data_IF_480799473787
#
_entry.id   IF_480799473787
#
_cell.length_a   1.000
_cell.length_b   1.000
_cell.length_c   1.000
_cell.angle_alpha   90.00
_cell.angle_beta   90.00
_cell.angle_gamma   90.00
#
_symmetry.space_group_name_H-M   'P 1'
#
loop_
_entity.id
_entity.type
_entity.pdbx_description
1 polymer ?
#
# COMPACT_ATOMS: atom_id res chain seq x y z
N UNK A 1 3.18 57.26 -34.04
CA UNK A 1 2.08 56.26 -34.34
C UNK A 1 2.55 55.37 -32.71
N UNK A 2 1.50 55.76 -32.10
CA UNK A 2 1.40 54.80 -31.00
C UNK A 2 0.10 54.28 -31.45
N UNK A 3 -0.44 53.42 -30.34
CA UNK A 3 -1.49 52.78 -29.60
C UNK A 3 -1.84 51.10 -30.54
N UNK A 4 -2.08 50.39 -30.23
CA UNK A 4 -2.86 48.93 -30.04
C UNK A 4 -1.91 48.07 -28.91
N UNK A 5 -1.69 48.37 -27.95
CA UNK A 5 -1.65 47.28 -26.61
C UNK A 5 -3.12 47.56 -25.53
N UNK A 6 -3.96 47.49 -26.38
CA UNK A 6 -5.70 47.36 -25.86
C UNK A 6 -5.38 46.07 -24.65
N UNK A 7 -5.42 46.89 -23.24
CA UNK A 7 -4.90 45.97 -22.29
C UNK A 7 -6.42 44.96 -22.30
N UNK A 8 -6.02 43.32 -22.29
CA UNK A 8 -7.57 42.43 -21.85
C UNK A 8 -6.92 42.13 -20.91
N UNK A 9 -7.06 43.30 -20.30
CA UNK A 9 -7.16 43.28 -18.01
C UNK A 9 -8.62 43.27 -17.91
N UNK A 10 -8.94 42.23 -17.28
CA UNK A 10 -10.41 42.17 -16.63
C UNK A 10 -11.52 40.93 -16.34
N UNK A 11 -11.24 40.14 -17.52
CA UNK A 11 -12.36 39.22 -17.06
C UNK A 11 -11.07 37.41 -16.06
N UNK A 12 -11.80 37.63 -14.55
CA UNK A 12 -11.43 36.14 -13.76
C UNK A 12 -12.01 35.09 -14.74
N UNK A 13 -11.27 34.04 -14.76
CA UNK A 13 -11.77 32.91 -15.38
C UNK A 13 -13.03 32.48 -14.66
N UNK A 14 -13.93 31.79 -14.88
CA UNK A 14 -15.24 31.57 -13.67
C UNK A 14 -15.09 29.80 -13.62
N UNK A 15 -14.42 29.49 -14.78
CA UNK A 15 -13.75 28.12 -13.80
C UNK A 15 -12.67 27.87 -14.59
N UNK A 16 -11.90 26.24 -13.92
CA UNK A 16 -10.64 25.95 -13.90
C UNK A 16 -10.54 25.64 -15.46
N UNK A 17 -11.23 24.98 -16.28
CA UNK A 17 -11.54 24.82 -17.93
C UNK A 17 -11.07 25.55 -18.58
N UNK A 18 -11.43 27.04 -18.21
CA UNK A 18 -11.34 28.45 -18.97
C UNK A 18 -10.31 28.71 -19.19
N UNK A 19 -9.54 28.74 -17.80
CA UNK A 19 -8.19 29.15 -17.14
C UNK A 19 -6.91 28.15 -17.84
N UNK A 20 -7.73 27.13 -17.93
CA UNK A 20 -6.75 26.42 -18.58
C UNK A 20 -6.63 26.20 -20.14
N UNK A 21 -7.42 26.50 -20.40
CA UNK A 21 -7.44 26.96 -22.22
C UNK A 21 -6.72 28.12 -22.67
N UNK A 22 -6.63 29.11 -21.38
CA UNK A 22 -5.78 30.25 -21.80
C UNK A 22 -4.28 30.29 -21.53
N UNK A 23 -3.84 29.43 -21.47
CA UNK A 23 -2.48 29.25 -21.10
C UNK A 23 -2.17 29.61 -22.78
N UNK A 24 -0.91 30.36 -22.89
CA UNK A 24 -0.35 29.76 -23.94
C UNK A 24 0.37 28.78 -24.52
N UNK A 25 -0.07 28.23 -25.37
CA UNK A 25 0.86 26.86 -26.16
C UNK A 25 3.05 27.34 -26.32
N UNK A 26 3.54 27.86 -25.09
CA UNK A 26 4.69 28.11 -25.59
C UNK A 26 5.38 26.73 -25.34
N UNK A 27 6.19 26.10 -26.60
CA UNK A 27 6.26 24.96 -26.13
C UNK A 27 7.83 25.28 -25.45
N UNK A 28 8.15 24.50 -24.89
CA UNK A 28 10.29 24.67 -24.14
C UNK A 28 10.68 24.71 -25.35
N UNK A 29 11.35 25.73 -25.57
CA UNK A 29 12.41 25.12 -26.73
C UNK A 29 13.59 24.53 -26.71
N UNK A 30 13.72 24.28 -24.86
CA UNK A 30 14.57 23.19 -24.60
C UNK A 30 14.33 22.20 -23.84
N UNK A 31 14.33 21.13 -23.72
CA UNK A 31 14.14 19.78 -22.57
C UNK A 31 13.69 20.21 -21.39
N UNK A 32 13.50 20.91 -20.67
CA UNK A 32 13.85 21.13 -19.10
C UNK A 32 13.80 20.41 -18.26
N UNK A 33 13.05 19.40 -18.99
CA UNK A 33 12.82 17.57 -17.68
C UNK A 33 13.98 17.35 -17.81
N UNK A 34 14.84 17.46 -18.95
CA UNK A 34 16.12 16.37 -18.97
C UNK A 34 16.86 17.00 -18.32
N UNK A 35 17.05 17.94 -18.27
CA UNK A 35 17.97 19.49 -17.39
C UNK A 35 17.65 19.01 -15.98
N UNK A 36 16.58 18.84 -15.36
CA UNK A 36 16.13 18.52 -13.82
C UNK A 36 16.37 16.81 -14.03
N UNK A 37 16.02 16.40 -14.69
CA UNK A 37 16.55 14.90 -14.67
C UNK A 37 18.33 14.28 -14.58
N UNK A 38 18.83 15.68 -15.65
CA UNK A 38 20.61 15.23 -15.33
C UNK A 38 21.24 15.67 -13.84
N UNK A 39 20.09 16.82 -13.18
CA UNK A 39 20.66 17.39 -11.65
C UNK A 39 20.23 16.50 -11.05
N UNK A 40 19.54 15.40 -10.90
CA UNK A 40 18.96 14.65 -9.99
C UNK A 40 20.22 13.36 -9.35
N UNK A 41 21.05 13.42 -8.28
CA UNK A 41 21.61 12.76 -8.04
C UNK A 41 21.20 11.67 -8.20
N UNK A 42 21.76 10.74 -9.05
CA UNK A 42 21.58 9.40 -9.23
C UNK A 42 22.64 8.77 -8.05
N UNK A 43 21.43 8.42 -6.78
CA UNK A 43 21.93 7.65 -5.80
C UNK A 43 22.73 6.46 -6.37
N UNK A 44 24.09 6.45 -6.11
CA UNK A 44 24.50 5.49 -6.49
C UNK A 44 24.24 4.27 -5.31
N UNK A 45 23.33 3.13 -5.53
CA UNK A 45 23.01 2.33 -4.39
C UNK A 45 24.16 1.90 -4.02
N UNK A 46 24.97 2.17 -2.74
CA UNK A 46 26.21 1.54 -2.74
C UNK A 46 25.74 -0.10 -2.27
N UNK A 47 26.17 -0.85 -2.93
CA UNK A 47 26.16 -1.92 -2.88
C UNK A 47 27.27 -3.04 -2.55
N UNK A 48 26.68 -2.40 -0.99
CA UNK A 48 27.78 -3.08 -0.27
C UNK A 48 26.74 -5.03 -0.08
N UNK A 49 28.04 -5.70 0.59
CA UNK A 49 27.56 -7.05 0.11
C UNK A 49 26.22 -7.65 0.85
N UNK A 50 25.00 -7.64 0.50
CA UNK A 50 23.82 -7.96 1.19
C UNK A 50 23.47 -9.63 0.65
N UNK A 51 24.50 -9.89 0.07
CA UNK A 51 24.47 -11.63 -0.31
C UNK A 51 24.39 -12.36 0.88
N UNK A 52 24.77 -12.08 2.40
CA UNK A 52 25.08 -12.63 3.42
C UNK A 52 24.26 -12.45 4.74
N UNK A 53 22.90 -11.19 4.18
CA UNK A 53 22.30 -10.77 4.91
C UNK A 53 20.62 -11.77 4.47
N UNK A 54 20.30 -12.31 3.04
CA UNK A 54 19.65 -12.78 2.43
C UNK A 54 18.94 -14.13 2.92
N UNK A 55 20.55 -14.84 3.39
CA UNK A 55 20.42 -16.46 4.11
C UNK A 55 19.94 -16.68 5.44
N UNK A 56 20.09 -15.74 6.05
CA UNK A 56 19.55 -15.43 7.74
C UNK A 56 18.39 -14.95 7.85
N UNK A 57 18.00 -14.34 6.88
CA UNK A 57 16.21 -13.47 6.93
C UNK A 57 15.34 -14.48 5.82
N UNK A 58 15.77 -15.23 5.11
CA UNK A 58 15.05 -16.26 4.35
C UNK A 58 15.14 -17.59 5.49
N UNK A 59 16.40 -17.82 6.05
CA UNK A 59 15.90 -19.10 7.45
C UNK A 59 14.97 -18.47 8.18
N UNK A 60 15.08 -17.60 9.26
CA UNK A 60 14.10 -16.93 9.71
C UNK A 60 12.45 -16.65 9.90
N UNK A 61 12.37 -16.65 8.18
CA UNK A 61 11.21 -16.26 7.75
C UNK A 61 10.06 -17.84 7.05
N UNK A 62 11.05 -18.79 7.82
CA UNK A 62 10.11 -20.40 6.58
C UNK A 62 10.01 -21.17 8.16
N UNK A 63 11.06 -20.67 9.24
CA UNK A 63 10.92 -21.61 10.63
C UNK A 63 9.64 -21.26 11.23
N UNK A 64 9.94 -20.01 11.41
CA UNK A 64 7.98 -19.63 12.28
C UNK A 64 7.06 -19.71 11.88
N UNK A 65 6.36 -19.92 10.42
CA UNK A 65 5.10 -20.55 10.05
C UNK A 65 4.99 -22.27 10.19
N UNK A 66 5.72 -23.07 10.32
CA UNK A 66 5.85 -24.09 9.89
C UNK A 66 5.84 -24.89 11.47
N UNK A 67 5.57 -23.93 12.71
CA UNK A 67 5.78 -24.63 14.09
C UNK A 67 4.14 -24.10 14.17
N UNK A 68 2.95 -23.63 13.83
CA UNK A 68 1.76 -23.04 13.77
C UNK A 68 0.96 -23.96 12.89
N UNK A 69 1.21 -24.75 12.16
CA UNK A 69 0.43 -25.61 11.24
C UNK A 69 0.19 -26.97 12.58
N UNK A 70 -1.00 -26.90 13.56
CA UNK A 70 -1.76 -27.69 13.65
C UNK A 70 -2.46 -28.86 12.65
N UNK A 71 -1.60 -29.98 12.56
CA UNK A 71 -2.63 -31.00 11.80
C UNK A 71 -3.91 -31.23 12.51
N UNK A 72 -4.76 -30.63 12.33
CA UNK A 72 -5.84 -31.40 12.81
C UNK A 72 -6.67 -31.74 11.63
N UNK A 73 -6.52 -33.76 11.58
CA UNK A 73 -7.81 -33.97 11.31
C UNK A 73 -7.66 -35.43 12.26
N UNK A 74 -8.49 -35.47 13.06
CA UNK A 74 -9.27 -36.42 14.31
C UNK A 74 -9.90 -37.57 12.84
N UNK A 75 -10.88 -38.74 13.25
CA UNK A 75 -11.58 -39.13 14.06
C UNK A 75 -11.34 -40.60 15.36
N UNK A 76 -11.65 -39.96 16.37
CA UNK A 76 -12.43 -40.63 17.42
C UNK A 76 -13.20 -42.17 17.00
N UNK A 77 -12.12 -43.00 17.43
CA UNK A 77 -12.96 -44.32 17.71
C UNK A 77 -12.74 -44.39 19.74
N UNK A 78 -14.12 -44.79 19.98
CA UNK A 78 -14.48 -44.45 21.40
C UNK A 78 -13.56 -45.81 21.86
N UNK A 79 -12.93 -45.89 23.13
CA UNK A 79 -12.86 -47.22 24.18
C UNK A 79 -12.05 -46.73 25.40
N UNK A 80 -12.52 -46.68 26.14
CA UNK A 80 -11.99 -46.95 27.67
C UNK A 80 -10.58 -45.95 28.04
N UNK A 81 -11.11 -45.02 29.27
CA UNK A 81 -10.70 -45.19 30.45
C UNK A 81 -9.57 -45.24 31.28
N UNK A 82 -8.21 -44.67 31.47
CA UNK A 82 -7.51 -44.82 32.63
C UNK A 82 -7.50 -43.45 33.23
N UNK A 83 -7.70 -43.14 34.68
CA UNK A 83 -7.61 -42.11 35.41
C UNK A 83 -5.98 -41.97 35.63
N UNK A 84 -5.24 -40.68 35.33
CA UNK A 84 -3.81 -40.60 35.98
C UNK A 84 -3.74 -38.90 35.94
N UNK A 85 -4.24 -37.85 37.22
CA UNK A 85 -2.84 -36.91 37.04
C UNK A 85 -3.31 -35.85 36.63
N UNK A 86 -3.86 -34.83 37.15
CA UNK A 86 -3.92 -33.59 36.57
C UNK A 86 -2.20 -32.73 37.20
N UNK A 87 -1.32 -33.44 36.20
CA UNK A 87 -0.19 -32.32 36.40
C UNK A 87 -1.34 -30.98 35.27
N UNK A 88 -0.61 -29.72 36.55
CA UNK A 88 -0.85 -28.58 35.20
C UNK A 88 0.37 -28.44 34.41
N UNK A 89 -0.80 -28.26 33.18
CA UNK A 89 -0.09 -28.06 31.96
C UNK A 89 0.07 -27.16 31.74
N UNK A 90 0.63 -25.88 31.50
CA UNK A 90 0.74 -24.86 31.32
C UNK A 90 0.42 -25.11 29.48
N UNK A 91 -0.58 -24.84 29.67
CA UNK A 91 -1.93 -24.69 28.59
C UNK A 91 -1.19 -22.93 27.51
N UNK A 92 -0.60 -23.67 26.31
CA UNK A 92 0.31 -22.27 25.63
C UNK A 92 -0.88 -21.33 25.49
N UNK A 93 -0.74 -20.40 25.89
CA UNK A 93 -1.99 -19.03 25.63
C UNK A 93 -2.12 -18.99 24.40
N UNK A 94 -3.60 -19.09 23.82
CA UNK A 94 -3.95 -18.57 22.90
C UNK A 94 -3.47 -17.44 22.93
N UNK A 95 -2.94 -17.10 21.40
CA UNK A 95 -2.72 -15.57 21.72
C UNK A 95 -4.19 -13.99 21.80
N UNK A 96 -3.94 -13.14 22.64
CA UNK A 96 -5.20 -12.74 22.33
C UNK A 96 -5.43 -12.09 20.63
N UNK A 97 -6.81 -11.77 20.24
CA UNK A 97 -7.28 -11.66 18.80
C UNK A 97 -6.89 -10.74 18.57
N UNK A 98 -6.75 -9.36 19.56
CA UNK A 98 -5.92 -8.10 19.40
C UNK A 98 -4.35 -8.17 19.03
N UNK A 99 -4.03 -8.77 19.75
CA UNK A 99 -2.82 -8.74 19.55
C UNK A 99 -2.32 -9.68 18.17
N UNK A 100 -2.75 -10.47 17.62
CA UNK A 100 -2.93 -10.99 16.24
C UNK A 100 -3.15 -9.79 15.13
N UNK A 101 -4.64 -9.21 15.34
CA UNK A 101 -4.87 -7.77 14.55
C UNK A 101 -3.25 -7.01 14.51
N UNK A 102 -2.93 -6.90 15.67
CA UNK A 102 -1.69 -5.51 15.76
C UNK A 102 -0.77 -6.05 14.53
N UNK A 103 -0.77 -7.17 14.80
CA UNK A 103 0.93 -7.94 13.68
C UNK A 103 0.35 -7.89 12.69
N UNK A 104 -0.09 -8.14 12.57
CA UNK A 104 -0.77 -8.24 10.58
C UNK A 104 -0.85 -7.18 9.95
N UNK A 105 -1.51 -5.98 10.84
CA UNK A 105 -1.70 -4.75 10.46
C UNK A 105 -0.17 -4.69 10.10
N UNK A 106 0.84 -4.41 11.45
CA UNK A 106 2.03 -3.77 11.22
C UNK A 106 3.02 -4.05 9.69
N UNK A 107 2.38 -5.88 9.38
CA UNK A 107 2.96 -6.61 8.31
C UNK A 107 2.60 -5.78 7.13
N UNK A 108 0.99 -5.35 7.25
CA UNK A 108 0.37 -4.76 5.88
C UNK A 108 0.91 -3.47 5.40
N UNK A 109 1.39 -2.67 7.11
CA UNK A 109 1.89 -1.15 6.67
C UNK A 109 3.21 -1.36 6.15
N UNK A 110 4.08 -2.30 6.60
CA UNK A 110 5.49 -2.75 5.71
C UNK A 110 5.31 -2.73 4.35
N UNK A 111 4.44 -3.72 4.22
CA UNK A 111 3.69 -3.79 2.54
C UNK A 111 3.39 -2.95 1.75
N UNK A 112 2.95 -2.59 2.34
CA UNK A 112 2.11 -0.94 1.53
C UNK A 112 3.28 0.09 1.46
N UNK A 113 3.56 0.45 2.33
CA UNK A 113 4.88 0.96 2.43
C UNK A 113 6.22 1.28 1.02
N UNK A 114 6.32 -0.59 1.16
CA UNK A 114 7.07 -0.89 -0.09
C UNK A 114 6.23 -0.64 -1.58
N UNK A 115 5.28 -1.07 -1.69
CA UNK A 115 4.66 -1.11 -2.66
C UNK A 115 3.75 0.52 -3.62
N UNK A 116 4.34 1.89 -2.25
CA UNK A 116 3.96 2.80 -2.48
C UNK A 116 5.30 3.81 -2.85
N UNK A 117 6.74 3.56 -2.55
CA UNK A 117 8.27 3.81 -3.04
C UNK A 117 8.22 3.81 -4.49
N UNK A 118 8.37 2.34 -4.84
CA UNK A 118 8.69 2.34 -6.52
C UNK A 118 7.17 2.40 -7.80
N UNK A 119 6.23 3.16 -7.20
CA UNK A 119 5.01 3.58 -7.82
C UNK A 119 4.63 4.95 -8.44
N UNK A 120 4.64 4.75 -9.43
CA UNK A 120 4.39 6.34 -10.23
C UNK A 120 2.28 6.43 -10.65
N UNK A 121 2.13 7.35 -10.34
CA UNK A 121 0.55 7.26 -9.90
C UNK A 121 -0.03 8.12 -11.34
N UNK A 122 -1.05 7.48 -11.87
CA UNK A 122 -1.93 8.22 -12.56
C UNK A 122 -2.70 8.64 -11.87
N UNK A 123 -3.58 10.06 -12.32
CA UNK A 123 -4.58 10.76 -11.56
C UNK A 123 -5.82 9.74 -10.92
N UNK A 124 -6.29 8.95 -11.65
CA UNK A 124 -7.67 8.19 -10.89
C UNK A 124 -6.77 7.51 -9.70
N UNK A 125 -5.66 6.83 -10.35
CA UNK A 125 -5.37 5.97 -9.03
C UNK A 125 -4.51 6.59 -7.92
N UNK A 126 -4.66 7.72 -8.34
CA UNK A 126 -4.18 8.61 -6.75
C UNK A 126 -5.71 8.90 -5.85
N UNK A 127 -6.75 9.26 -6.86
CA UNK A 127 -8.42 9.60 -6.42
C UNK A 127 -8.61 8.23 -5.31
N UNK A 128 -8.47 6.96 -5.81
CA UNK A 128 -8.74 5.85 -5.18
C UNK A 128 -8.07 5.62 -4.01
N UNK A 129 -6.72 5.42 -4.55
CA UNK A 129 -5.40 5.57 -3.32
C UNK A 129 -6.36 6.73 -2.18
N UNK A 130 -6.14 7.85 -2.17
CA UNK A 130 -6.45 8.86 -1.42
C UNK A 130 -7.83 8.45 -0.56
N UNK A 131 -8.73 7.64 -1.28
CA UNK A 131 -10.16 7.41 -0.41
C UNK A 131 -10.04 6.19 0.52
N UNK A 132 -9.15 5.51 -0.13
CA UNK A 132 -8.51 4.41 0.86
C UNK A 132 -7.55 4.86 1.98
N UNK A 133 -6.91 5.99 2.04
CA UNK A 133 -6.25 6.18 2.84
C UNK A 133 -7.02 7.29 3.80
N UNK A 134 -8.03 7.89 3.28
CA UNK A 134 -9.09 8.70 4.07
C UNK A 134 -10.07 7.97 5.32
N UNK A 135 -10.22 6.50 4.69
CA UNK A 135 -10.95 5.76 5.39
C UNK A 135 -10.26 5.20 6.40
N UNK A 136 -9.02 4.40 5.95
CA UNK A 136 -8.18 4.53 7.25
C UNK A 136 -7.95 5.48 7.86
N UNK A 137 -7.60 6.53 7.99
CA UNK A 137 -7.22 8.09 8.84
C UNK A 137 -8.67 8.05 9.69
N UNK A 138 -10.11 7.03 8.98
CA UNK A 138 -11.37 7.33 9.91
C UNK A 138 -11.49 6.49 10.81
N UNK A 139 -10.76 5.31 10.50
CA UNK A 139 -10.96 4.18 11.58
C UNK A 139 -9.82 4.85 12.64
N UNK A 140 -8.96 5.23 12.36
CA UNK A 140 -7.95 5.34 12.99
C UNK A 140 -8.19 6.61 14.05
N UNK A 141 -8.73 7.39 13.69
CA UNK A 141 -9.38 8.44 14.47
C UNK A 141 -10.79 7.61 15.42
N UNK A 142 -11.53 6.65 14.92
CA UNK A 142 -11.93 6.60 15.99
C UNK A 142 -11.59 5.27 16.99
N UNK A 143 -9.97 4.40 16.78
CA UNK A 143 -9.60 3.81 17.63
C UNK A 143 -8.94 4.67 19.02
N UNK A 144 -8.86 5.81 18.26
CA UNK A 144 -8.57 6.56 19.39
C UNK A 144 -9.37 7.67 20.42
N UNK A 145 -10.22 7.45 20.36
CA UNK A 145 -11.39 7.75 21.13
C UNK A 145 -11.15 6.51 22.72
N UNK A 146 -11.39 7.51 23.59
CA UNK A 146 -11.62 7.36 25.28
C UNK A 146 -12.89 6.53 25.05
N UNK A 147 -13.35 5.14 25.98
CA UNK A 147 -14.45 4.68 25.77
C UNK A 147 -14.90 3.78 24.67
N UNK A 148 -14.36 2.89 23.86
CA UNK A 148 -14.27 1.63 23.02
C UNK A 148 -14.11 0.76 24.36
N UNK A 149 -15.55 -0.15 24.17
CA UNK A 149 -15.51 -1.80 24.99
C UNK A 149 -14.72 -2.41 23.63
N UNK A 150 -14.35 -3.71 24.68
CA UNK A 150 -13.39 -4.35 24.04
C UNK A 150 -14.30 -5.34 21.96
N UNK A 151 -15.33 -5.16 22.13
CA UNK A 151 -15.85 -5.90 21.00
C UNK A 151 -15.85 -4.83 19.97
N UNK A 152 -16.22 -3.47 20.36
CA UNK A 152 -16.18 -2.31 19.16
C UNK A 152 -14.91 -2.04 19.29
N UNK A 153 -13.32 -2.31 19.94
CA UNK A 153 -11.92 -2.28 19.81
C UNK A 153 -11.48 -2.88 18.92
N UNK A 154 -12.22 -4.20 18.90
CA UNK A 154 -12.21 -5.61 17.88
C UNK A 154 -12.14 -5.06 16.70
N UNK A 155 -13.40 -4.98 16.91
CA UNK A 155 -14.46 -4.67 15.66
C UNK A 155 -13.48 -3.66 14.34
N UNK A 156 -13.04 -2.79 15.38
CA UNK A 156 -12.21 -1.52 14.32
C UNK A 156 -10.98 -1.94 14.13
N UNK A 157 -10.17 -2.90 14.97
CA UNK A 157 -9.10 -3.53 14.50
C UNK A 157 -9.30 -4.64 13.29
N UNK A 158 -10.26 -5.18 12.76
CA UNK A 158 -10.78 -6.12 12.12
C UNK A 158 -10.51 -5.28 10.64
N UNK A 159 -11.56 -3.78 10.98
CA UNK A 159 -11.91 -3.04 9.63
C UNK A 159 -10.93 -2.85 9.44
N UNK A 160 -9.69 -1.95 10.26
CA UNK A 160 -8.10 -1.37 9.99
C UNK A 160 -7.54 -2.69 9.02
N UNK A 161 -7.57 -3.60 9.23
CA UNK A 161 -7.01 -4.55 8.35
C UNK A 161 -7.10 -4.91 7.04
N UNK A 162 -8.84 -4.61 7.49
CA UNK A 162 -9.54 -5.37 6.11
C UNK A 162 -9.08 -4.06 5.00
N UNK A 163 -8.89 -2.37 5.24
CA UNK A 163 -8.91 -1.56 4.38
C UNK A 163 -7.62 -1.59 3.98
N UNK A 164 -6.40 -2.20 5.17
CA UNK A 164 -4.86 -2.31 4.64
C UNK A 164 -4.64 -3.09 3.33
N UNK A 165 -5.44 -4.56 3.36
CA UNK A 165 -5.64 -5.67 2.65
C UNK A 165 -5.93 -4.92 1.23
N UNK A 166 -7.37 -4.02 1.47
CA UNK A 166 -7.89 -3.80 -0.01
C UNK A 166 -6.62 -2.47 -0.66
N UNK A 167 -5.72 -1.69 0.43
CA UNK A 167 -5.26 -0.80 -0.04
C UNK A 167 -3.38 -1.40 -1.01
N UNK A 168 -3.08 -2.98 -0.54
CA UNK A 168 -2.04 -3.85 -0.31
C UNK A 168 -2.36 -4.40 -2.00
N UNK A 169 -4.14 -5.01 -2.38
CA UNK A 169 -4.57 -5.61 -3.32
C UNK A 169 -4.49 -4.93 -4.75
N UNK A 170 -5.28 -3.38 -4.36
CA UNK A 170 -5.43 -2.49 -5.32
C UNK A 170 -3.70 -1.65 -5.74
N UNK A 171 -2.88 -1.94 -4.67
CA UNK A 171 -1.17 -1.67 -5.19
C UNK A 171 -0.80 -2.90 -6.34
N UNK A 172 -1.09 -4.02 -5.50
CA UNK A 172 -0.95 -5.44 -6.34
C UNK A 172 -1.26 -5.37 -7.91
N UNK A 173 -2.49 -5.02 -8.14
CA UNK A 173 -3.09 -5.18 -9.07
C UNK A 173 -2.38 -3.79 -10.50
N UNK A 174 -2.27 -2.62 -9.74
CA UNK A 174 -2.06 -1.54 -10.21
C UNK A 174 -0.45 -1.40 -10.77
N UNK A 175 0.13 -2.19 -9.93
CA UNK A 175 1.92 -3.23 -10.46
C UNK A 175 1.82 -3.79 -11.64
N UNK A 176 0.58 -5.11 -11.76
CA UNK A 176 0.57 -5.74 -12.27
C UNK A 176 0.47 -5.06 -14.22
N UNK A 177 -0.90 -4.20 -13.45
CA UNK A 177 -1.19 -3.41 -15.02
C UNK A 177 -0.28 -2.56 -15.35
N UNK A 178 1.08 -2.24 -14.48
CA UNK A 178 1.96 -0.76 -14.79
C UNK A 178 2.79 -1.80 -15.85
N UNK A 179 3.28 -2.74 -15.28
CA UNK A 179 4.15 -3.79 -16.06
C UNK A 179 3.54 -4.90 -17.01
N UNK A 180 2.49 -4.96 -17.76
CA UNK A 180 1.75 -5.36 -18.75
C UNK A 180 1.04 -4.07 -19.94
N UNK A 181 0.54 -3.36 -19.09
CA UNK A 181 0.08 -2.12 -20.06
C UNK A 181 0.58 -1.43 -21.30
N UNK A 182 2.19 -1.29 -21.04
CA UNK A 182 3.25 -1.06 -21.90
C UNK A 182 3.41 -1.72 -23.00
N UNK A 183 3.06 -2.79 -22.90
CA UNK A 183 2.94 -3.86 -24.04
C UNK A 183 2.01 -3.87 -25.23
N UNK A 184 0.48 -3.90 -24.40
CA UNK A 184 -0.77 -3.58 -25.69
C UNK A 184 -0.67 -2.02 -26.33
N UNK A 185 0.01 -0.68 -25.93
CA UNK A 185 0.26 -0.02 -26.44
C UNK A 185 1.16 0.10 -27.66
N UNK A 186 2.10 -0.82 -27.30
CA UNK A 186 3.56 -1.11 -28.88
C UNK A 186 2.62 -1.73 -29.64
N UNK A 187 1.34 -2.16 -29.72
CA UNK A 187 0.80 -3.36 -30.51
C UNK A 187 0.22 -2.45 -31.28
N UNK A 188 -0.09 -1.14 -30.94
CA UNK A 188 -0.96 0.02 -31.93
C UNK A 188 -0.44 0.53 -33.46
N UNK A 189 0.99 0.87 -32.97
CA UNK A 189 1.72 1.66 -33.99
C UNK A 189 1.93 0.56 -35.31
N UNK A 190 1.08 0.05 -36.22
CA UNK A 190 1.86 0.08 -37.65
C UNK A 190 0.48 -0.19 -38.15
N UNK A 191 0.08 0.93 -39.22
CA UNK A 191 -0.85 0.67 -40.09
C UNK A 191 -0.27 2.27 -41.03
N UNK A 192 0.11 1.55 -42.42
CA UNK A 192 1.18 2.41 -43.42
C UNK A 192 2.55 2.24 -43.25
#
# INVERSE_FOLDING_TARGET
MRDATRHSAGRTPETWREAFNALPLERPDTDAWSDIAARLPVRKRMQWPTRLAIAAALALAVIVPLRLLPTSNEPAAPTTQVAATSTTTTQPATPDALETLYAESAQLEGLLALARDDSVASGAAVEVGADLDSELARIDAALRQPHLDRDGQLALWRARVDTLRSAVSFESTRRWMAVHGERYDGALVRVD
#
